data_IF_376043912956
#
_entry.id   IF_376043912956
#
_cell.length_a   1.000
_cell.length_b   1.000
_cell.length_c   1.000
_cell.angle_alpha   90.00
_cell.angle_beta   90.00
_cell.angle_gamma   90.00
#
_symmetry.space_group_name_H-M   'P 1'
#
loop_
_entity.id
_entity.type
_entity.pdbx_description
1 polymer ?
#
# COMPACT_ATOMS: atom_id res chain seq x y z
N UNK A 1 -0.20 -15.13 0.49
CA UNK A 1 -0.84 -15.94 -1.09
C UNK A 1 -0.59 -17.19 -1.45
N UNK A 2 -0.83 -18.54 -1.91
CA UNK A 2 -0.06 -19.67 -2.16
C UNK A 2 -0.04 -19.81 -3.49
N UNK A 3 -0.60 -19.24 -4.36
CA UNK A 3 -0.78 -19.55 -5.83
C UNK A 3 -0.15 -18.16 -6.05
N UNK A 4 0.69 -18.07 -7.43
CA UNK A 4 0.87 -17.30 -7.95
C UNK A 4 0.16 -16.22 -9.02
N UNK A 5 0.34 -15.44 -9.64
CA UNK A 5 -0.81 -14.59 -10.28
C UNK A 5 -0.66 -14.88 -11.95
N UNK A 6 -1.59 -15.44 -12.16
CA UNK A 6 -2.08 -16.03 -13.60
C UNK A 6 -1.74 -14.99 -15.00
N UNK A 7 -0.85 -15.39 -15.81
CA UNK A 7 -0.96 -14.34 -17.16
C UNK A 7 -2.00 -13.69 -17.85
N UNK A 8 -3.17 -14.22 -17.12
CA UNK A 8 -4.33 -14.00 -17.85
C UNK A 8 -4.91 -12.65 -17.12
N UNK A 9 -4.73 -13.08 -15.70
CA UNK A 9 -4.52 -12.11 -14.61
C UNK A 9 -3.88 -10.83 -14.63
N UNK A 10 -2.50 -11.17 -14.88
CA UNK A 10 -1.77 -10.05 -15.38
C UNK A 10 -1.54 -8.99 -16.64
N UNK A 11 -2.73 -9.99 -18.20
CA UNK A 11 -3.13 -8.88 -19.01
C UNK A 11 -4.25 -8.64 -18.54
N UNK A 12 -4.99 -8.89 -17.88
CA UNK A 12 -6.31 -7.81 -17.48
C UNK A 12 -5.92 -6.97 -16.83
N UNK A 13 -5.01 -6.73 -15.61
CA UNK A 13 -5.07 -5.71 -15.27
C UNK A 13 -4.26 -4.65 -16.26
N UNK A 14 -2.76 -5.03 -16.46
CA UNK A 14 -2.44 -4.11 -17.85
C UNK A 14 -3.40 -3.56 -19.04
N UNK A 15 -4.42 -4.01 -19.38
CA UNK A 15 -5.48 -3.36 -19.95
C UNK A 15 -5.87 -2.30 -19.29
N UNK A 16 -7.21 -3.15 -18.05
CA UNK A 16 -7.19 -1.87 -17.29
C UNK A 16 -6.36 -1.20 -17.07
N UNK A 17 -5.11 -0.80 -16.29
CA UNK A 17 -3.53 0.19 -16.26
C UNK A 17 -3.92 0.93 -17.33
N UNK A 18 -4.21 0.83 -18.92
CA UNK A 18 -4.20 1.30 -19.82
C UNK A 18 -5.63 2.05 -20.09
N UNK A 19 -6.43 1.83 -19.88
CA UNK A 19 -7.82 2.08 -20.03
C UNK A 19 -8.23 3.08 -19.03
N UNK A 20 -8.00 3.09 -17.71
CA UNK A 20 -7.90 4.17 -16.43
C UNK A 20 -7.64 5.10 -16.44
N UNK A 21 -6.26 5.80 -16.71
CA UNK A 21 -5.97 7.18 -16.99
C UNK A 21 -7.31 8.09 -17.85
N UNK A 22 -7.79 7.44 -19.11
CA UNK A 22 -9.06 8.02 -19.52
C UNK A 22 -10.27 8.61 -18.81
N UNK A 23 -10.43 7.63 -18.06
CA UNK A 23 -11.70 7.67 -16.17
C UNK A 23 -11.16 8.96 -15.52
N UNK A 24 -9.85 9.15 -15.30
CA UNK A 24 -9.37 9.99 -14.48
C UNK A 24 -9.71 11.02 -14.83
N UNK A 25 -9.43 11.46 -16.36
CA UNK A 25 -9.38 12.70 -17.08
C UNK A 25 -10.81 12.95 -17.50
N UNK A 26 -12.19 11.81 -17.85
CA UNK A 26 -13.39 11.91 -17.63
C UNK A 26 -13.97 13.03 -16.10
N UNK A 27 -13.48 12.75 -15.01
CA UNK A 27 -13.58 12.84 -13.50
C UNK A 27 -13.04 14.11 -13.61
N UNK A 28 -11.71 14.51 -13.92
CA UNK A 28 -11.24 15.76 -13.99
C UNK A 28 -11.89 16.60 -14.33
N UNK A 29 -11.92 16.43 -15.79
CA UNK A 29 -12.76 17.58 -16.44
C UNK A 29 -14.43 17.35 -16.08
N UNK A 30 -14.42 16.74 -15.35
CA UNK A 30 -16.41 17.17 -14.87
C UNK A 30 -16.58 17.62 -13.28
N UNK A 31 -15.10 17.66 -12.54
CA UNK A 31 -15.36 18.05 -11.39
C UNK A 31 -14.37 19.31 -11.22
N UNK A 32 -12.90 19.00 -11.44
CA UNK A 32 -11.71 20.14 -11.00
C UNK A 32 -12.34 21.52 -11.28
N UNK A 33 -12.91 21.83 -12.75
CA UNK A 33 -12.93 23.33 -12.31
C UNK A 33 -14.85 23.74 -12.59
N UNK A 34 -15.50 22.61 -12.07
CA UNK A 34 -17.02 22.31 -11.98
C UNK A 34 -17.07 23.65 -10.73
N UNK A 35 -17.90 24.79 -11.04
CA UNK A 35 -18.05 26.02 -9.99
C UNK A 35 -18.61 25.70 -8.83
N UNK A 36 -19.59 24.74 -8.98
CA UNK A 36 -20.44 23.86 -7.71
C UNK A 36 -19.41 23.39 -7.01
N UNK A 37 -18.22 22.18 -7.38
CA UNK A 37 -17.86 21.27 -6.78
C UNK A 37 -16.86 22.65 -6.26
N UNK A 38 -16.15 22.89 -6.46
CA UNK A 38 -14.91 24.54 -5.78
C UNK A 38 -15.59 25.13 -4.97
N UNK A 39 -16.66 25.46 -5.06
CA UNK A 39 -17.91 26.55 -4.03
C UNK A 39 -17.62 25.64 -2.85
N UNK A 40 -18.15 24.17 -3.04
CA UNK A 40 -18.30 23.70 -1.72
C UNK A 40 -16.75 22.78 -1.20
N UNK A 41 -15.67 22.93 -1.63
CA UNK A 41 -14.89 22.18 -1.32
C UNK A 41 -13.99 23.09 -0.69
N UNK A 42 -13.51 24.05 -1.98
CA UNK A 42 -12.79 25.27 -1.48
C UNK A 42 -12.72 25.91 -0.28
N UNK A 43 -11.49 26.27 0.66
CA UNK A 43 -11.78 26.73 2.12
C UNK A 43 -12.73 26.04 3.31
N UNK A 44 -12.89 24.90 2.88
CA UNK A 44 -13.62 23.63 3.55
C UNK A 44 -13.24 23.08 4.38
N UNK A 45 -13.73 23.20 5.32
CA UNK A 45 -12.57 22.08 6.75
C UNK A 45 -10.91 22.45 6.38
N UNK A 46 -10.62 23.24 6.37
CA UNK A 46 -9.13 23.97 6.58
C UNK A 46 -8.37 22.97 7.33
N UNK A 47 -7.01 22.31 7.58
CA UNK A 47 -6.57 21.72 9.11
C UNK A 47 -5.12 22.38 8.67
N UNK A 48 -4.96 22.81 9.58
CA UNK A 48 -3.30 23.37 9.83
C UNK A 48 -2.17 22.33 9.40
N UNK A 49 -0.85 22.86 9.69
CA UNK A 49 0.23 22.07 9.45
C UNK A 49 0.64 21.49 11.29
N UNK A 50 0.40 22.96 12.11
CA UNK A 50 0.17 22.86 13.22
C UNK A 50 -0.88 21.90 13.83
N UNK A 51 -2.27 21.71 13.32
CA UNK A 51 -2.94 20.81 13.58
C UNK A 51 -2.97 19.20 13.03
N UNK A 52 -2.24 19.49 12.05
CA UNK A 52 -1.69 17.68 11.68
C UNK A 52 -0.83 17.41 12.66
N UNK A 53 0.33 18.25 13.42
CA UNK A 53 1.30 17.57 13.83
C UNK A 53 0.71 17.53 15.40
N UNK A 54 -0.16 18.24 16.11
CA UNK A 54 -0.64 18.26 17.04
C UNK A 54 -1.98 17.23 17.37
N UNK A 55 -2.77 16.78 16.58
CA UNK A 55 -3.52 15.71 16.13
C UNK A 55 -3.11 14.19 15.28
N UNK A 56 -1.78 14.20 15.26
CA UNK A 56 -1.36 12.68 14.08
C UNK A 56 -1.88 12.39 13.31
N UNK A 57 -2.51 13.49 12.23
CA UNK A 57 -2.75 12.92 11.50
C UNK A 57 -2.00 12.41 10.51
N UNK A 58 -2.20 11.66 9.50
CA UNK A 58 -1.46 10.53 8.09
C UNK A 58 -2.13 10.84 6.79
N UNK A 59 -1.70 10.35 6.09
CA UNK A 59 -2.36 10.52 4.54
C UNK A 59 -2.44 11.39 4.05
N UNK A 60 -3.54 11.33 3.55
CA UNK A 60 -3.82 12.73 2.06
C UNK A 60 -4.11 14.19 3.19
N UNK A 61 -4.95 14.05 3.98
CA UNK A 61 -4.52 14.60 5.74
C UNK A 61 -3.42 15.87 5.66
N UNK A 62 -2.52 15.08 5.68
CA UNK A 62 -1.00 15.64 5.75
C UNK A 62 -0.49 16.06 4.57
N UNK A 63 -0.53 15.39 3.50
CA UNK A 63 -0.32 15.91 2.22
C UNK A 63 -1.42 17.08 1.71
N UNK A 64 -2.45 17.49 1.67
CA UNK A 64 -2.82 18.33 1.57
C UNK A 64 -2.93 19.59 1.89
N UNK A 65 -2.24 19.68 3.43
CA UNK A 65 -1.95 20.72 4.16
C UNK A 65 -0.51 21.22 4.12
N UNK A 66 0.24 20.51 2.94
CA UNK A 66 1.46 20.76 2.76
C UNK A 66 2.69 20.06 3.31
N UNK A 67 2.50 18.53 3.80
CA UNK A 67 3.77 18.18 4.14
C UNK A 67 3.76 16.33 3.39
N UNK A 68 4.52 16.48 2.77
CA UNK A 68 5.52 15.53 1.59
C UNK A 68 5.61 14.44 2.45
N UNK A 69 4.55 13.79 3.41
CA UNK A 69 4.77 12.29 4.05
C UNK A 69 3.95 11.40 3.83
N UNK A 70 4.91 10.51 3.40
CA UNK A 70 4.24 9.31 2.81
C UNK A 70 5.39 8.51 3.09
N UNK A 71 4.85 6.82 3.74
CA UNK A 71 5.11 5.83 4.19
C UNK A 71 6.18 4.90 3.26
N UNK A 72 5.61 4.99 2.40
CA UNK A 72 6.36 4.25 1.10
C UNK A 72 7.75 4.88 0.49
N UNK A 73 7.95 6.59 0.73
CA UNK A 73 9.03 7.29 0.76
C UNK A 73 9.82 7.19 1.99
N UNK A 74 9.11 7.71 3.00
CA UNK A 74 9.78 7.82 4.50
C UNK A 74 10.38 6.57 4.84
N UNK A 75 9.78 5.87 5.18
CA UNK A 75 9.74 4.53 5.78
C UNK A 75 9.94 3.12 4.70
N UNK A 76 10.36 3.20 3.56
CA UNK A 76 9.94 2.24 2.64
C UNK A 76 9.90 0.76 3.19
N UNK A 77 8.75 -0.38 2.65
CA UNK A 77 8.47 -1.43 2.89
C UNK A 77 7.97 -2.26 1.58
N UNK A 78 8.29 -3.37 1.35
CA UNK A 78 8.59 -4.18 0.71
C UNK A 78 9.54 -4.21 -0.13
N UNK A 79 9.01 -3.57 -1.82
CA UNK A 79 9.77 -3.27 -2.44
C UNK A 79 9.45 -1.54 -3.34
N UNK A 80 9.07 -1.04 -2.26
CA UNK A 80 8.88 0.74 -2.80
C UNK A 80 9.85 1.65 -3.49
N UNK A 81 10.83 1.50 -2.73
CA UNK A 81 11.56 2.19 -2.88
C UNK A 81 12.86 1.78 -4.34
N UNK A 82 12.05 0.59 -4.79
CA UNK A 82 12.16 0.59 -6.21
C UNK A 82 11.62 1.04 -7.34
N UNK A 83 10.48 1.36 -7.14
CA UNK A 83 9.53 2.11 -7.71
C UNK A 83 9.27 4.01 -7.79
N UNK A 84 9.81 4.54 -9.02
CA UNK A 84 9.54 5.74 -9.27
C UNK A 84 7.99 6.03 -9.07
N UNK A 85 7.77 7.04 -8.45
CA UNK A 85 6.54 7.69 -8.19
C UNK A 85 6.47 8.83 -7.50
N UNK A 86 5.65 10.25 -7.34
CA UNK A 86 5.94 11.25 -6.50
C UNK A 86 4.73 11.33 -5.72
N UNK A 87 5.14 11.96 -4.55
CA UNK A 87 3.98 12.24 -3.33
C UNK A 87 3.23 13.73 -4.05
N UNK A 88 2.22 13.74 -4.08
CA UNK A 88 1.31 14.77 -4.44
C UNK A 88 1.39 15.42 -2.68
N UNK A 89 1.64 16.83 -3.00
CA UNK A 89 1.41 17.98 -1.94
C UNK A 89 0.42 18.87 -2.19
N UNK A 90 -0.35 19.27 -1.54
CA UNK A 90 -1.28 20.54 -1.41
C UNK A 90 -1.12 21.77 -0.97
N UNK A 91 -1.51 22.56 -0.25
CA UNK A 91 -0.64 23.83 0.48
C UNK A 91 -2.02 24.57 1.01
N UNK A 92 -3.36 24.42 0.50
CA UNK A 92 -4.41 25.10 1.62
C UNK A 92 -4.91 24.37 2.34
N UNK A 93 -4.78 22.92 2.63
CA UNK A 93 -5.22 22.18 4.04
C UNK A 93 -6.57 21.79 3.55
N UNK A 94 -7.01 22.27 2.46
CA UNK A 94 -8.28 21.99 2.23
C UNK A 94 -9.54 21.06 1.80
N UNK A 95 -10.10 20.78 1.56
CA UNK A 95 -11.31 19.90 0.81
C UNK A 95 -10.78 19.36 -0.60
N UNK A 96 -10.57 20.20 -1.25
CA UNK A 96 -9.95 20.79 -2.78
C UNK A 96 -8.83 20.14 -2.73
N UNK A 97 -7.89 20.24 -1.75
CA UNK A 97 -6.38 19.97 -2.24
C UNK A 97 -6.36 18.78 -1.81
N UNK A 98 -7.24 17.83 -0.76
CA UNK A 98 -7.26 16.64 -0.58
C UNK A 98 -7.76 15.64 -1.51
N UNK A 99 -8.66 16.45 -2.86
CA UNK A 99 -8.95 15.80 -3.98
C UNK A 99 -7.98 15.98 -4.45
N UNK A 100 -7.45 16.94 -4.91
CA UNK A 100 -6.73 17.22 -6.29
C UNK A 100 -5.28 16.39 -5.38
N UNK A 101 -4.89 16.16 -4.57
CA UNK A 101 -4.11 14.98 -3.92
C UNK A 101 -4.41 13.62 -4.87
N UNK A 102 -5.63 13.64 -4.09
CA UNK A 102 -6.13 12.05 -4.42
C UNK A 102 -6.24 11.84 -6.08
N UNK A 103 -6.79 12.50 -6.67
CA UNK A 103 -6.32 12.81 -8.03
C UNK A 103 -5.27 12.42 -8.88
N UNK A 104 -4.47 13.46 -8.45
CA UNK A 104 -2.78 13.11 -8.70
C UNK A 104 -1.89 11.65 -8.09
N UNK A 105 -2.69 11.27 -6.64
CA UNK A 105 -2.25 9.69 -5.93
C UNK A 105 -2.87 8.53 -7.27
N UNK A 106 -4.04 8.46 -7.69
CA UNK A 106 -4.38 7.92 -8.75
C UNK A 106 -3.05 7.53 -9.94
N UNK A 107 -2.75 8.96 -10.46
CA UNK A 107 -2.31 8.81 -11.42
C UNK A 107 -0.81 7.44 -11.52
N UNK A 108 -0.06 8.59 -9.92
CA UNK A 108 0.74 7.64 -9.38
C UNK A 108 0.94 6.32 -9.06
N UNK A 109 -0.53 5.73 -8.77
CA UNK A 109 -0.32 4.42 -8.66
C UNK A 109 -0.80 3.51 -9.68
N UNK A 110 -1.94 4.31 -11.31
CA UNK A 110 -1.46 3.49 -12.26
C UNK A 110 0.18 3.45 -12.65
N UNK A 111 1.38 4.28 -12.70
CA UNK A 111 2.27 4.49 -12.94
C UNK A 111 3.32 3.29 -11.87
N UNK A 112 3.10 3.24 -10.47
CA UNK A 112 3.36 1.77 -10.06
C UNK A 112 2.89 0.68 -10.36
N UNK A 113 2.32 0.60 -11.03
CA UNK A 113 0.75 -0.66 -11.33
C UNK A 113 1.80 -1.35 -12.49
N UNK A 114 2.09 -0.52 -13.31
CA UNK A 114 2.85 -0.94 -14.60
C UNK A 114 4.24 -1.26 -14.24
N UNK A 115 5.30 -0.85 -13.44
CA UNK A 115 6.10 -0.96 -13.16
C UNK A 115 6.57 -2.04 -12.46
N UNK A 116 5.39 -3.01 -11.91
CA UNK A 116 5.23 -3.70 -11.29
C UNK A 116 5.02 -4.87 -12.12
N UNK A 117 4.26 -4.54 -13.51
CA UNK A 117 3.90 -5.55 -14.35
C UNK A 117 5.22 -5.65 -15.43
N UNK A 118 5.87 -5.19 -15.42
CA UNK A 118 7.02 -4.80 -15.97
C UNK A 118 8.47 -5.61 -15.20
N UNK A 119 8.10 -5.78 -14.41
CA UNK A 119 9.37 -6.72 -13.01
C UNK A 119 8.94 -8.11 -12.95
N UNK A 120 7.23 -8.50 -12.70
CA UNK A 120 6.73 -9.60 -13.00
C UNK A 120 7.27 -10.27 -14.33
N UNK A 121 7.09 -9.69 -14.94
CA UNK A 121 7.81 -10.50 -16.51
C UNK A 121 9.12 -11.38 -16.56
N UNK A 122 10.16 -10.34 -15.62
CA UNK A 122 11.41 -10.62 -15.78
C UNK A 122 11.46 -11.55 -14.35
N UNK A 123 11.44 -11.16 -12.76
CA UNK A 123 11.30 -11.74 -12.22
C UNK A 123 11.01 -12.72 -11.96
N UNK A 124 11.03 -14.11 -11.58
CA UNK A 124 10.47 -15.10 -11.22
C UNK A 124 11.28 -15.65 -10.03
N UNK A 125 10.51 -16.37 -9.34
CA UNK A 125 10.89 -16.57 -7.89
C UNK A 125 9.48 -17.61 -7.23
N UNK A 126 9.92 -18.13 -6.27
CA UNK A 126 8.81 -19.34 -5.40
C UNK A 126 7.96 -18.20 -4.60
N UNK A 127 6.28 -18.29 -4.48
CA UNK A 127 5.33 -17.28 -4.32
C UNK A 127 5.38 -17.85 -2.65
N UNK A 128 5.66 -18.95 -2.07
CA UNK A 128 5.98 -19.18 -0.70
C UNK A 128 7.31 -19.55 0.56
N UNK A 129 7.14 -18.29 1.00
CA UNK A 129 8.62 -18.27 1.71
C UNK A 129 8.54 -19.46 2.67
N UNK A 130 9.75 -20.30 2.52
CA UNK A 130 10.15 -21.42 3.21
C UNK A 130 11.19 -20.91 4.49
N UNK A 131 10.62 -21.58 5.95
CA UNK A 131 11.35 -21.15 7.00
C UNK A 131 10.64 -22.12 8.54
N UNK A 132 11.60 -22.33 9.63
CA UNK A 132 11.01 -22.35 10.59
C UNK A 132 9.00 -22.08 10.84
N UNK A 133 9.02 -21.11 10.56
CA UNK A 133 7.38 -20.19 10.98
C UNK A 133 6.44 -20.66 9.54
N UNK A 134 7.15 -21.79 8.91
CA UNK A 134 6.51 -22.61 7.84
C UNK A 134 5.82 -23.71 7.76
N UNK A 135 4.51 -24.51 7.51
CA UNK A 135 4.09 -25.86 7.11
C UNK A 135 5.32 -26.06 6.26
N UNK A 136 5.96 -27.01 6.24
CA UNK A 136 6.60 -28.25 4.94
C UNK A 136 6.26 -28.62 4.45
N UNK A 137 6.62 -28.96 3.00
CA UNK A 137 5.87 -29.46 1.84
C UNK A 137 5.01 -30.77 2.57
N UNK A 138 3.58 -30.88 1.91
CA UNK A 138 3.09 -32.31 2.06
C UNK A 138 4.42 -33.45 1.70
N UNK A 139 4.66 -33.93 0.59
CA UNK A 139 5.71 -34.68 -0.21
C UNK A 139 6.83 -34.84 0.63
N UNK A 140 7.56 -33.84 1.23
CA UNK A 140 8.76 -34.27 2.24
C UNK A 140 7.78 -34.69 3.82
N UNK A 141 7.02 -34.23 4.17
CA UNK A 141 6.87 -34.97 5.52
C UNK A 141 6.40 -36.63 5.17
N UNK A 142 6.26 -37.43 3.90
CA UNK A 142 5.90 -38.33 3.84
C UNK A 142 7.65 -39.23 4.10
N UNK A 143 8.50 -38.56 3.65
CA UNK A 143 9.94 -39.13 3.67
C UNK A 143 11.18 -38.49 4.65
N UNK A 144 10.45 -37.45 5.12
CA UNK A 144 11.76 -36.93 6.32
C UNK A 144 10.64 -36.99 7.56
N UNK A 145 11.39 -37.71 8.77
CA UNK A 145 10.58 -37.43 9.74
C UNK A 145 10.90 -36.19 10.50
N UNK A 146 11.49 -35.36 10.64
CA UNK A 146 11.95 -34.05 10.65
C UNK A 146 10.70 -33.49 10.20
N UNK A 147 10.50 -33.25 8.97
CA UNK A 147 9.63 -32.71 8.24
C UNK A 147 7.91 -32.91 9.07
N UNK A 148 7.67 -34.02 9.31
CA UNK A 148 6.71 -34.47 10.29
C UNK A 148 6.54 -33.74 11.53
N UNK A 149 8.04 -34.12 12.06
CA UNK A 149 7.62 -33.36 13.39
C UNK A 149 7.58 -31.87 13.31
N UNK A 150 8.24 -31.30 12.47
CA UNK A 150 8.30 -29.86 12.23
C UNK A 150 6.95 -29.31 11.69
N UNK A 151 6.21 -30.14 11.11
CA UNK A 151 4.49 -29.79 10.91
C UNK A 151 3.79 -30.40 12.46
N UNK A 152 4.19 -31.27 13.39
CA UNK A 152 3.20 -31.40 13.89
C UNK A 152 3.42 -30.51 15.08
N UNK A 153 4.44 -29.91 15.20
CA UNK A 153 5.01 -29.29 16.01
C UNK A 153 4.36 -27.61 15.98
N UNK A 154 4.39 -27.53 14.82
CA UNK A 154 4.10 -26.05 14.27
C UNK A 154 2.48 -25.85 14.63
N UNK A 155 1.54 -27.29 14.18
CA UNK A 155 -0.01 -27.02 14.18
C UNK A 155 -0.53 -27.41 15.69
N UNK A 156 0.38 -27.60 16.57
CA UNK A 156 -0.41 -28.34 18.14
C UNK A 156 0.41 -27.19 18.87
N UNK A 157 1.35 -27.04 18.69
CA UNK A 157 2.16 -26.28 20.05
C UNK A 157 2.32 -24.77 19.45
N UNK A 158 2.58 -24.67 18.28
CA UNK A 158 2.81 -23.14 17.47
C UNK A 158 4.13 -23.16 17.53
N UNK A 159 4.82 -21.72 17.79
CA UNK A 159 6.15 -21.09 18.20
C UNK A 159 6.12 -20.04 19.01
N UNK A 160 6.59 -19.97 19.98
CA UNK A 160 7.08 -18.59 20.88
C UNK A 160 7.50 -17.19 19.86
N UNK A 161 7.14 -16.29 20.71
CA UNK A 161 7.70 -15.14 20.23
C UNK A 161 8.35 -14.51 21.43
N UNK A 162 9.81 -14.24 21.36
CA UNK A 162 10.11 -13.47 22.62
C UNK A 162 8.88 -12.41 23.08
N UNK A 163 9.79 -12.13 24.04
CA UNK A 163 8.99 -10.90 25.33
C UNK A 163 9.80 -9.71 24.19
N UNK A 164 9.03 -8.70 23.79
CA UNK A 164 8.73 -7.44 23.23
C UNK A 164 7.96 -6.60 22.74
N UNK A 165 8.28 -5.59 21.98
CA UNK A 165 7.47 -4.46 21.65
C UNK A 165 7.28 -4.85 19.91
N UNK A 166 6.66 -4.60 19.10
CA UNK A 166 6.69 -4.10 17.82
C UNK A 166 5.43 -3.22 17.16
N UNK A 167 6.23 -1.88 16.64
CA UNK A 167 5.17 -1.03 15.51
C UNK A 167 5.44 -1.46 14.28
N UNK A 168 4.44 -2.25 13.32
CA UNK A 168 4.79 -1.71 12.41
C UNK A 168 3.35 -1.09 11.74
N UNK A 169 4.16 -0.51 10.63
CA UNK A 169 2.62 0.80 9.39
C UNK A 169 3.26 0.43 8.02
N UNK A 170 1.69 0.81 7.76
CA UNK A 170 1.78 0.81 6.09
C UNK A 170 1.25 2.10 5.86
N UNK A 171 1.14 2.72 4.44
CA UNK A 171 0.55 3.68 3.89
C UNK A 171 -0.91 2.99 3.69
N UNK A 172 -1.91 3.21 3.97
CA UNK A 172 -3.16 3.13 3.64
C UNK A 172 -3.88 3.86 2.57
N UNK A 173 -5.24 3.90 1.53
CA UNK A 173 -5.77 4.79 1.41
C UNK A 173 -6.38 5.83 1.78
N UNK A 174 -6.41 5.69 3.19
CA UNK A 174 -6.78 6.47 4.23
C UNK A 174 -6.33 7.08 4.62
N UNK A 175 -4.69 6.70 4.72
CA UNK A 175 -3.95 7.20 5.66
C UNK A 175 -2.78 6.00 6.50
N UNK A 176 -2.06 6.13 7.52
CA UNK A 176 -1.17 5.21 8.33
C UNK A 176 -2.21 4.23 8.92
N UNK A 177 -2.02 2.62 8.19
CA UNK A 177 -2.33 1.83 9.07
C UNK A 177 -1.27 1.20 9.82
N UNK A 178 -1.46 1.37 10.86
CA UNK A 178 -0.47 0.38 12.21
C UNK A 178 -1.29 -0.41 12.64
N UNK A 179 -0.04 -1.15 13.24
CA UNK A 179 -0.12 -2.30 14.06
C UNK A 179 1.09 -2.76 15.22
N UNK A 180 0.64 -2.58 16.20
CA UNK A 180 1.30 -2.22 18.01
C UNK A 180 0.88 -3.65 18.73
N UNK A 181 2.11 -4.59 18.51
CA UNK A 181 1.90 -5.97 19.17
C UNK A 181 2.84 -5.67 20.55
N UNK A 182 2.62 -6.51 21.26
CA UNK A 182 3.29 -6.82 22.60
C UNK A 182 3.33 -7.86 22.90
N UNK A 183 4.50 -8.73 23.02
CA UNK A 183 4.68 -10.33 23.07
C UNK A 183 5.54 -10.04 24.89
N UNK A 184 4.68 -11.08 25.92
CA UNK A 184 5.05 -11.19 27.41
C UNK A 184 5.57 -12.79 27.66
#
# INVERSE_FOLDING_TARGET
VHQDISEDLINAIGTWVDEFPAVLDDIDGLLTENRIFKQRNVDIAVVSEDDILKYGFSGVMVRGSGLAWDLRRAQPYECYDEFDFQVPVGNNGDCYDRYLCRMEEMRQSVGIIKQVIEKLEVEKGDVLARGKLTPPKRAEMKTSMEALIHHFKLYTEGFHVPAGEVYSAVEAPKGEFGVYLVSD
#
